data_IF_013605678457
#
_entry.id   IF_013605678457
#
_cell.length_a   1.000
_cell.length_b   1.000
_cell.length_c   1.000
_cell.angle_alpha   90.00
_cell.angle_beta   90.00
_cell.angle_gamma   90.00
#
_symmetry.space_group_name_H-M   'P 1'
#
loop_
_entity.id
_entity.type
_entity.pdbx_description
1 polymer ?
#
# COMPACT_ATOMS: atom_id res chain seq x y z
N UNK A 1 -0.55 -16.37 3.30
CA UNK A 1 0.07 -16.15 4.87
C UNK A 1 0.47 -14.63 4.63
N UNK A 2 -0.22 -13.44 5.53
CA UNK A 2 0.14 -12.22 5.21
C UNK A 2 1.71 -12.51 5.59
N UNK A 3 2.50 -11.01 5.23
CA UNK A 3 3.92 -10.49 5.70
C UNK A 3 5.19 -11.27 5.41
N UNK A 4 5.12 -12.00 4.74
CA UNK A 4 6.09 -13.12 4.20
C UNK A 4 6.45 -13.22 2.65
N UNK A 5 7.33 -11.85 2.24
CA UNK A 5 7.29 -11.54 0.83
C UNK A 5 8.35 -12.82 0.14
N UNK A 6 9.25 -12.62 0.76
CA UNK A 6 10.66 -13.71 0.51
C UNK A 6 11.26 -13.43 -0.56
N UNK A 7 11.28 -13.89 -1.94
CA UNK A 7 12.33 -13.45 -3.23
C UNK A 7 11.07 -13.12 -4.68
N UNK A 8 9.66 -12.37 -3.63
CA UNK A 8 8.75 -12.31 -4.88
C UNK A 8 8.62 -11.24 -5.39
N UNK A 9 8.27 -10.87 -6.88
CA UNK A 9 8.23 -9.46 -7.42
C UNK A 9 7.05 -8.90 -6.36
N UNK A 10 7.52 -7.78 -5.94
CA UNK A 10 6.47 -6.98 -5.28
C UNK A 10 6.26 -5.56 -5.79
N UNK A 11 4.70 -5.23 -6.01
CA UNK A 11 4.47 -3.92 -6.42
C UNK A 11 3.98 -3.23 -4.33
N UNK A 12 4.09 -1.97 -4.51
CA UNK A 12 3.78 -0.84 -3.32
C UNK A 12 3.15 0.23 -4.04
N UNK A 13 1.94 0.46 -3.27
CA UNK A 13 1.03 2.07 -3.19
C UNK A 13 1.49 2.51 -2.04
N UNK A 14 1.93 3.58 -1.71
CA UNK A 14 2.48 4.34 -0.46
C UNK A 14 1.70 5.79 -0.20
N UNK A 15 0.23 5.51 0.04
CA UNK A 15 -0.30 6.75 0.23
C UNK A 15 -0.32 7.99 1.90
N UNK A 16 -0.13 8.90 1.74
CA UNK A 16 -0.13 10.27 2.60
C UNK A 16 -1.10 10.83 2.50
N UNK A 17 -1.96 10.38 2.94
CA UNK A 17 -3.03 11.46 2.75
C UNK A 17 -3.72 12.64 3.39
N UNK A 18 -2.67 13.65 3.91
CA UNK A 18 -2.09 14.71 4.84
C UNK A 18 -0.90 15.59 3.79
N UNK A 19 -0.59 14.81 3.23
CA UNK A 19 0.97 15.01 2.59
C UNK A 19 1.99 16.07 3.13
N UNK A 20 1.97 15.69 4.24
CA UNK A 20 2.54 16.16 5.91
C UNK A 20 4.15 15.64 6.26
N UNK A 21 4.57 14.50 5.40
CA UNK A 21 5.42 13.77 5.30
C UNK A 21 5.91 12.76 6.70
N UNK A 22 4.76 12.64 7.26
CA UNK A 22 5.00 11.86 8.82
C UNK A 22 4.29 10.92 9.19
N UNK A 23 3.45 10.10 7.94
CA UNK A 23 2.87 9.09 8.05
C UNK A 23 2.86 8.27 6.44
N UNK A 24 3.10 7.38 6.46
CA UNK A 24 2.05 6.44 5.32
C UNK A 24 1.15 5.89 5.11
N UNK A 25 0.57 5.33 4.47
CA UNK A 25 -0.31 4.01 4.46
C UNK A 25 0.33 3.37 3.26
N UNK A 26 1.15 1.95 3.88
CA UNK A 26 1.71 1.54 2.29
C UNK A 26 1.14 0.18 2.17
N UNK A 27 0.36 -0.22 0.87
CA UNK A 27 0.12 -1.32 0.55
C UNK A 27 0.46 -2.25 -0.81
N UNK A 28 1.10 -3.38 -0.21
CA UNK A 28 1.96 -4.56 -1.41
C UNK A 28 1.01 -5.39 -1.66
N UNK A 29 1.27 -5.45 -2.61
CA UNK A 29 0.68 -7.10 -3.67
C UNK A 29 2.11 -7.43 -4.64
N UNK A 30 1.92 -8.88 -3.88
CA UNK A 30 2.95 -9.56 -4.85
C UNK A 30 2.46 -9.90 -6.16
N UNK A 31 3.17 -10.62 -7.16
CA UNK A 31 2.89 -11.12 -8.39
C UNK A 31 1.96 -12.49 -8.13
N UNK A 32 2.10 -13.04 -6.56
CA UNK A 32 0.97 -14.09 -6.55
C UNK A 32 -0.26 -13.73 -5.94
N UNK A 33 -0.69 -12.63 -6.12
CA UNK A 33 -1.62 -11.86 -5.58
C UNK A 33 -1.71 -12.08 -3.39
N UNK A 34 -0.09 -12.37 -3.15
CA UNK A 34 -0.27 -12.02 -1.71
C UNK A 34 -0.36 -10.98 -1.09
N UNK A 35 -1.24 -10.09 -0.09
CA UNK A 35 -1.27 -9.11 0.23
C UNK A 35 -0.46 -8.71 1.45
N UNK A 36 -0.26 -7.57 1.83
CA UNK A 36 0.70 -7.37 3.06
C UNK A 36 0.44 -5.35 2.80
N UNK A 37 0.65 -4.77 4.50
CA UNK A 37 0.15 -3.83 4.53
C UNK A 37 0.57 -3.11 5.89
N UNK A 38 1.47 -1.75 6.09
CA UNK A 38 1.73 -1.33 7.54
C UNK A 38 1.30 0.32 7.40
N UNK A 39 1.68 0.66 8.43
CA UNK A 39 1.69 2.03 8.34
C UNK A 39 3.55 2.75 8.82
N UNK A 40 3.87 3.21 8.20
CA UNK A 40 5.14 3.75 7.56
C UNK A 40 4.81 5.20 8.69
N UNK A 41 6.09 5.47 9.81
CA UNK A 41 6.33 6.59 10.31
C UNK A 41 7.85 7.18 10.89
N UNK A 42 8.16 8.14 10.43
CA UNK A 42 9.11 8.76 11.10
C UNK A 42 9.87 7.81 12.21
N UNK A 43 8.93 7.91 13.32
CA UNK A 43 9.31 7.76 14.67
C UNK A 43 9.60 5.89 14.71
N UNK A 44 8.53 4.98 14.34
CA UNK A 44 8.62 3.86 14.28
C UNK A 44 9.03 2.96 13.49
N UNK A 45 8.94 3.39 11.78
CA UNK A 45 9.49 2.83 10.81
C UNK A 45 7.92 2.13 10.26
N UNK A 46 8.18 1.06 10.20
CA UNK A 46 6.99 0.03 9.03
C UNK A 46 5.91 -0.55 10.20
N UNK A 47 5.26 0.00 10.73
CA UNK A 47 4.28 -1.11 11.40
C UNK A 47 3.09 -1.96 11.19
N UNK A 48 3.94 -3.21 10.69
CA UNK A 48 2.96 -4.44 9.85
C UNK A 48 1.97 -5.13 10.94
N UNK A 49 1.70 -4.78 11.87
CA UNK A 49 0.84 -4.87 13.18
C UNK A 49 -0.26 -4.11 12.60
N UNK A 50 -0.40 -3.09 11.99
CA UNK A 50 -1.77 -2.64 11.46
C UNK A 50 -2.30 -3.45 10.13
N UNK A 51 -3.82 -4.07 10.21
CA UNK A 51 -4.00 -4.37 9.05
C UNK A 51 -5.85 -3.93 8.68
N UNK A 52 -5.58 -3.16 7.54
CA UNK A 52 -6.47 -2.69 7.11
C UNK A 52 -7.21 -3.80 6.03
N UNK A 53 -8.83 -3.43 5.53
CA UNK A 53 -9.64 -3.79 4.99
C UNK A 53 -9.66 -3.58 3.58
N UNK A 54 -9.16 -4.07 2.21
CA UNK A 54 -8.75 -3.66 0.95
C UNK A 54 -8.31 -4.70 0.06
N UNK A 55 -8.87 -5.03 -1.26
CA UNK A 55 -8.67 -5.98 -1.84
C UNK A 55 -7.66 -5.88 -2.89
N UNK A 56 -7.03 -6.57 -3.58
CA UNK A 56 -6.08 -6.86 -4.82
C UNK A 56 -6.60 -8.21 -5.38
N UNK A 57 -5.98 -7.78 -6.70
CA UNK A 57 -6.15 -9.02 -7.57
C UNK A 57 -4.72 -8.81 -8.47
N UNK A 58 -3.64 -9.93 -8.29
CA UNK A 58 -2.76 -9.88 -9.06
C UNK A 58 -3.10 -11.23 -10.16
N UNK A 59 -2.84 -11.16 -11.50
CA UNK A 59 -2.53 -11.68 -12.62
C UNK A 59 -1.73 -11.80 -13.47
N UNK A 60 -0.97 -12.83 -14.03
CA UNK A 60 0.07 -13.39 -14.98
C UNK A 60 -0.41 -12.93 -16.35
N UNK A 61 0.22 -12.13 -16.99
CA UNK A 61 0.33 -11.65 -18.52
C UNK A 61 1.28 -12.73 -19.41
N UNK A 62 1.00 -13.06 -20.60
CA UNK A 62 2.43 -13.16 -21.49
C UNK A 62 3.40 -12.29 -21.59
N UNK A 63 3.51 -11.24 -20.83
CA UNK A 63 4.69 -10.33 -20.77
C UNK A 63 5.21 -9.70 -19.34
N UNK A 64 4.28 -10.30 -18.22
CA UNK A 64 5.09 -10.22 -16.92
C UNK A 64 3.16 -10.50 -15.75
N UNK A 65 3.22 -9.33 -15.31
CA UNK A 65 1.62 -9.59 -13.83
C UNK A 65 1.14 -7.87 -14.19
N UNK A 66 -0.29 -8.46 -13.83
CA UNK A 66 -0.74 -6.97 -13.45
C UNK A 66 -1.49 -6.94 -12.28
N UNK A 67 -1.73 -5.56 -11.92
CA UNK A 67 -2.75 -5.76 -10.44
C UNK A 67 -3.61 -4.84 -10.03
N UNK A 68 -4.99 -5.13 -9.93
CA UNK A 68 -5.55 -4.03 -8.97
C UNK A 68 -5.45 -3.77 -7.53
N UNK A 69 -5.60 -2.61 -7.77
CA UNK A 69 -5.94 -2.66 -6.10
C UNK A 69 -7.87 -1.84 -5.69
N UNK A 70 -8.28 -2.23 -4.85
CA UNK A 70 -9.63 -0.96 -4.19
C UNK A 70 -9.21 -1.01 -2.77
N UNK A 71 -8.57 0.61 -2.65
CA UNK A 71 -8.14 0.62 -0.97
C UNK A 71 -9.51 1.66 -0.21
N UNK A 72 -10.20 1.51 0.47
CA UNK A 72 -11.44 1.90 0.90
C UNK A 72 -10.95 3.34 1.03
N UNK A 73 -11.55 4.87 1.45
CA UNK A 73 -11.18 5.60 1.91
C UNK A 73 -11.52 5.84 3.44
N UNK A 74 -11.97 5.12 3.84
CA UNK A 74 -12.34 4.71 5.21
C UNK A 74 -11.34 3.90 6.15
N UNK A 75 -9.97 3.21 5.05
CA UNK A 75 -8.72 2.79 5.90
C UNK A 75 -7.68 4.09 5.70
N UNK A 76 -7.81 4.98 5.39
CA UNK A 76 -6.77 6.40 5.29
C UNK A 76 -7.14 7.34 6.24
N UNK A 77 -6.21 7.86 6.94
CA UNK A 77 -6.13 9.19 7.77
C UNK A 77 -6.17 10.12 6.36
N UNK A 78 -6.54 11.38 6.24
CA UNK A 78 -6.70 12.75 5.66
C UNK A 78 -6.94 13.58 5.79
N UNK A 79 -6.83 14.85 5.32
CA UNK A 79 -7.32 16.33 5.45
C UNK A 79 -8.94 16.30 5.46
N UNK A 80 -9.54 16.93 6.10
CA UNK A 80 -11.04 17.16 6.25
C UNK A 80 -11.59 18.49 5.16
N UNK A 81 -10.37 19.26 4.47
CA UNK A 81 -10.39 20.09 3.55
C UNK A 81 -11.83 19.83 2.10
N UNK A 82 -11.78 20.53 1.78
CA UNK A 82 -12.58 20.78 0.48
C UNK A 82 -11.88 19.97 -0.55
N UNK A 83 -10.41 20.97 -0.49
CA UNK A 83 -9.63 20.17 -1.67
C UNK A 83 -8.67 20.02 -1.11
N UNK A 84 -8.23 18.25 -1.30
CA UNK A 84 -7.12 17.41 -0.89
C UNK A 84 -5.98 17.60 -1.69
N UNK A 85 -4.65 17.49 -0.91
CA UNK A 85 -3.29 17.25 -1.81
C UNK A 85 -2.74 16.41 -0.85
N UNK A 86 -2.81 14.94 -1.72
CA UNK A 86 -2.16 13.54 -0.83
C UNK A 86 -0.61 13.08 -2.03
N UNK A 87 -0.10 12.83 -1.17
CA UNK A 87 1.38 12.05 -1.18
C UNK A 87 0.91 10.87 -1.85
N UNK A 88 1.28 10.77 -3.21
CA UNK A 88 1.71 8.96 -3.79
C UNK A 88 3.19 8.82 -3.97
N UNK A 89 3.16 7.50 -3.96
CA UNK A 89 4.82 6.77 -4.19
C UNK A 89 4.07 5.49 -4.70
N UNK A 90 5.49 4.81 -5.74
CA UNK A 90 5.14 4.10 -5.89
C UNK A 90 6.16 2.77 -6.11
N UNK A 91 6.48 1.87 -5.47
CA UNK A 91 7.43 0.89 -5.35
C UNK A 91 7.56 -0.43 -5.92
N UNK A 92 8.52 -1.26 -6.34
CA UNK A 92 8.83 -2.28 -7.06
C UNK A 92 10.05 -2.78 -6.75
N UNK A 93 10.21 -4.19 -6.09
CA UNK A 93 11.25 -5.12 -5.76
C UNK A 93 10.97 -6.35 -6.07
#
# INVERSE_FOLDING_TARGET
QRDNFGTADIFGVFINGFNDGQQNFEFFVSAADVQGDCVMTDANGEDYSWDAVWISKAVLTDTGWTVEMKIPYAALRFSEENKQTWGINFFRE
#
